data_IF_648190519014
#
_entry.id   IF_648190519014
#
_cell.length_a   1.000
_cell.length_b   1.000
_cell.length_c   1.000
_cell.angle_alpha   90.00
_cell.angle_beta   90.00
_cell.angle_gamma   90.00
#
_symmetry.space_group_name_H-M   'P 1'
#
loop_
_entity.id
_entity.type
_entity.pdbx_description
1 polymer ?
#
# COMPACT_ATOMS: atom_id res chain seq x y z
N UNK A 1 -19.64 -12.22 -19.80
CA UNK A 1 -18.40 -12.63 -19.25
C UNK A 1 -17.73 -12.01 -20.40
N UNK A 2 -16.06 -11.33 -20.40
CA UNK A 2 -14.83 -10.41 -20.90
C UNK A 2 -13.65 -11.98 -20.98
N UNK A 3 -13.38 -11.80 -22.18
CA UNK A 3 -12.04 -12.63 -21.89
C UNK A 3 -11.00 -11.73 -21.74
N UNK A 4 -10.08 -11.89 -20.27
CA UNK A 4 -9.06 -11.13 -19.96
C UNK A 4 -8.14 -11.30 -20.47
N UNK A 5 -7.14 -10.90 -21.13
CA UNK A 5 -5.49 -11.15 -20.94
C UNK A 5 -4.62 -10.44 -19.81
N UNK A 6 -3.78 -11.17 -19.23
CA UNK A 6 -2.86 -10.46 -18.17
C UNK A 6 -1.16 -10.91 -18.88
N UNK A 7 -0.86 -9.62 -19.04
CA UNK A 7 0.93 -9.17 -19.76
C UNK A 7 1.34 -9.00 -18.57
N UNK A 8 2.49 -9.91 -18.50
CA UNK A 8 3.68 -9.17 -17.34
C UNK A 8 4.85 -10.04 -17.85
N UNK A 9 6.04 -8.88 -17.89
CA UNK A 9 7.24 -8.50 -18.21
C UNK A 9 8.06 -9.17 -17.77
N UNK A 10 7.68 -9.67 -16.41
CA UNK A 10 8.50 -10.57 -15.22
C UNK A 10 8.15 -11.83 -15.27
N UNK A 11 8.94 -12.48 -14.46
CA UNK A 11 8.70 -14.26 -13.90
C UNK A 11 7.37 -14.02 -12.89
N UNK A 12 7.16 -15.54 -12.38
CA UNK A 12 6.02 -15.87 -11.10
C UNK A 12 7.06 -15.53 -10.18
N UNK A 13 6.12 -14.92 -9.15
CA UNK A 13 5.62 -14.49 -7.79
C UNK A 13 6.65 -15.59 -7.04
N UNK A 14 7.48 -16.38 -7.43
CA UNK A 14 7.35 -18.09 -6.89
C UNK A 14 9.27 -17.64 -5.81
N UNK A 15 9.83 -16.96 -5.62
CA UNK A 15 10.49 -16.13 -5.30
C UNK A 15 10.36 -16.11 -3.41
N UNK A 16 10.37 -16.99 -2.94
CA UNK A 16 9.99 -17.12 -1.33
C UNK A 16 10.46 -15.92 -0.87
N UNK A 17 11.46 -14.81 -0.66
CA UNK A 17 11.28 -13.49 -0.04
C UNK A 17 10.43 -12.56 -0.94
N UNK A 18 9.59 -12.44 -1.49
CA UNK A 18 8.17 -12.15 -2.04
C UNK A 18 7.19 -11.90 -0.99
N UNK A 19 6.92 -13.36 -0.42
CA UNK A 19 5.72 -14.06 0.51
C UNK A 19 6.22 -12.95 1.75
N UNK A 20 7.46 -13.30 2.24
CA UNK A 20 7.79 -12.69 3.12
C UNK A 20 7.96 -11.54 3.59
N UNK A 21 7.43 -10.46 4.88
CA UNK A 21 7.09 -9.39 4.79
C UNK A 21 7.96 -8.50 4.47
N UNK A 22 9.12 -8.81 5.36
CA UNK A 22 10.42 -8.64 5.28
C UNK A 22 11.39 -8.88 4.46
N UNK A 23 10.97 -9.46 3.39
CA UNK A 23 11.77 -9.95 2.37
C UNK A 23 11.77 -8.42 1.35
N UNK A 24 10.61 -7.98 1.59
CA UNK A 24 11.12 -6.21 0.52
C UNK A 24 12.60 -6.10 0.50
N UNK A 25 13.50 -6.02 1.30
CA UNK A 25 14.32 -5.55 1.16
C UNK A 25 15.67 -6.91 0.25
N UNK A 26 15.51 -8.12 0.32
CA UNK A 26 15.86 -9.16 -1.19
C UNK A 26 15.01 -9.04 -2.27
N UNK A 27 13.96 -8.20 -2.18
CA UNK A 27 13.24 -8.06 -3.65
C UNK A 27 13.26 -6.83 -4.38
N UNK A 28 13.25 -5.98 -3.67
CA UNK A 28 14.61 -4.21 -4.22
C UNK A 28 15.66 -4.39 -4.51
N UNK A 29 15.61 -4.00 -5.78
CA UNK A 29 17.19 -3.75 -6.35
C UNK A 29 17.50 -5.12 -6.67
N UNK A 30 16.74 -5.90 -6.68
CA UNK A 30 16.95 -7.38 -7.73
C UNK A 30 16.22 -7.33 -8.99
N UNK A 31 17.20 -7.69 -9.66
CA UNK A 31 17.00 -7.43 -11.46
C UNK A 31 16.09 -8.61 -11.99
N UNK A 32 16.01 -9.96 -10.95
CA UNK A 32 15.04 -10.94 -11.13
C UNK A 32 13.78 -10.59 -10.98
N UNK A 33 13.56 -9.48 -10.17
CA UNK A 33 12.14 -8.79 -9.20
C UNK A 33 11.40 -7.74 -9.53
N UNK A 34 12.76 -6.74 -9.73
CA UNK A 34 12.80 -5.01 -9.70
C UNK A 34 13.21 -4.91 -11.10
N UNK A 35 12.68 -3.61 -11.40
CA UNK A 35 13.29 -3.17 -13.04
C UNK A 35 14.53 -2.20 -12.73
N UNK A 36 14.45 -1.75 -11.69
CA UNK A 36 16.02 -1.50 -10.79
C UNK A 36 16.25 0.26 -11.46
N UNK A 37 14.64 0.67 -11.86
CA UNK A 37 15.04 2.14 -12.30
C UNK A 37 15.63 3.17 -11.54
N UNK A 38 16.01 4.17 -11.90
CA UNK A 38 16.33 5.20 -11.14
C UNK A 38 16.27 7.16 -11.88
N UNK A 39 16.01 7.47 -10.97
CA UNK A 39 15.33 9.06 -11.25
C UNK A 39 16.60 9.65 -12.23
N UNK A 40 16.22 10.64 -13.67
CA UNK A 40 17.33 11.47 -13.80
C UNK A 40 17.82 12.47 -12.53
N UNK A 41 18.89 12.73 -12.56
CA UNK A 41 19.44 13.41 -11.76
C UNK A 41 18.95 14.80 -11.73
N UNK A 42 18.32 15.43 -10.52
CA UNK A 42 17.98 16.64 -10.23
C UNK A 42 18.51 17.59 -9.36
N UNK A 43 18.38 18.63 -9.81
CA UNK A 43 19.42 19.97 -9.82
C UNK A 43 19.13 20.40 -8.02
N UNK A 44 17.70 20.51 -7.95
CA UNK A 44 16.88 20.94 -6.74
C UNK A 44 17.40 19.80 -5.41
N UNK A 45 17.91 18.68 -5.92
CA UNK A 45 18.51 17.04 -5.32
C UNK A 45 19.94 17.01 -5.17
N UNK A 46 20.49 18.09 -5.23
CA UNK A 46 21.91 18.34 -5.67
C UNK A 46 22.70 17.27 -6.82
N UNK A 47 21.74 17.11 -7.42
CA UNK A 47 22.23 15.81 -9.32
C UNK A 47 22.17 14.75 -8.59
N UNK A 48 21.25 14.28 -7.74
CA UNK A 48 20.86 12.53 -6.83
C UNK A 48 20.51 12.04 -7.88
N UNK A 49 20.51 11.02 -8.50
CA UNK A 49 19.85 9.55 -9.27
C UNK A 49 19.55 8.86 -7.94
N UNK A 50 18.02 8.60 -7.73
CA UNK A 50 17.62 8.00 -6.99
C UNK A 50 17.01 6.70 -7.26
N UNK A 51 17.47 5.94 -6.54
CA UNK A 51 16.99 4.34 -7.05
C UNK A 51 15.40 4.15 -6.87
N UNK A 52 14.60 4.26 -8.11
CA UNK A 52 13.13 3.75 -8.05
C UNK A 52 12.41 2.94 -8.29
N UNK A 53 12.19 1.30 -7.37
CA UNK A 53 12.31 -0.05 -7.45
C UNK A 53 10.70 -0.12 -7.94
N UNK A 54 10.60 -0.58 -9.18
CA UNK A 54 9.38 -0.91 -9.60
C UNK A 54 9.44 -2.99 -9.79
N UNK A 55 8.16 -3.56 -9.26
CA UNK A 55 8.24 -4.59 -9.41
C UNK A 55 8.28 -5.07 -10.61
N UNK A 56 9.27 -5.96 -11.37
CA UNK A 56 9.00 -7.14 -12.06
C UNK A 56 9.09 -8.46 -12.00
N UNK A 57 7.59 -8.50 -12.20
CA UNK A 57 7.22 -9.94 -11.36
C UNK A 57 5.84 -9.84 -11.38
N UNK A 58 5.01 -11.02 -11.50
CA UNK A 58 3.72 -11.53 -11.21
C UNK A 58 3.25 -10.78 -10.24
N UNK A 59 2.18 -9.83 -9.80
CA UNK A 59 1.61 -8.88 -9.20
C UNK A 59 2.57 -7.73 -8.55
N UNK A 60 3.17 -7.20 -9.80
CA UNK A 60 4.29 -6.24 -9.79
C UNK A 60 4.52 -5.34 -8.53
N UNK A 61 4.53 -4.29 -8.53
CA UNK A 61 5.09 -3.72 -6.94
C UNK A 61 4.65 -3.91 -5.50
N UNK A 62 3.34 -4.73 -6.18
CA UNK A 62 2.58 -5.29 -4.77
C UNK A 62 3.22 -6.33 -4.36
N UNK A 63 4.47 -7.36 -5.21
CA UNK A 63 4.76 -8.03 -4.49
C UNK A 63 6.49 -7.51 -3.86
N UNK A 64 6.98 -6.66 -4.07
CA UNK A 64 8.06 -6.19 -3.79
C UNK A 64 7.77 -4.62 -2.56
N UNK A 65 6.64 -4.11 -2.34
CA UNK A 65 6.63 -2.68 -1.86
C UNK A 65 6.39 -3.38 -0.07
N UNK A 66 7.03 -2.32 0.67
CA UNK A 66 6.81 -2.18 2.01
C UNK A 66 5.28 -2.70 2.66
N UNK A 67 4.59 -3.35 1.69
CA UNK A 67 2.80 -3.45 2.33
C UNK A 67 1.97 -2.89 3.04
N UNK A 68 2.64 -1.83 3.23
CA UNK A 68 1.48 -0.66 4.09
C UNK A 68 0.40 -0.06 3.04
N UNK A 69 -1.05 -0.19 3.83
CA UNK A 69 -1.87 -0.05 3.32
C UNK A 69 -2.85 1.01 3.60
N UNK A 70 -2.67 2.40 3.02
CA UNK A 70 -3.46 3.70 2.77
C UNK A 70 -3.93 3.66 1.28
N UNK A 71 -5.27 4.52 1.90
CA UNK A 71 -5.89 5.12 0.83
C UNK A 71 -5.81 6.47 0.25
N UNK A 72 -5.81 7.03 -0.82
CA UNK A 72 -6.33 8.42 -1.09
C UNK A 72 -7.19 9.19 0.08
N UNK A 73 -7.46 10.13 0.13
CA UNK A 73 -8.47 10.93 1.03
C UNK A 73 -9.36 11.47 0.05
N UNK A 74 -10.92 11.42 0.54
CA UNK A 74 -12.20 11.78 0.15
C UNK A 74 -11.73 13.14 -1.30
N UNK A 75 -10.75 13.79 -0.72
CA UNK A 75 -10.89 15.01 -1.36
C UNK A 75 -9.81 15.00 -2.36
N UNK A 76 -8.90 14.00 -2.34
CA UNK A 76 -8.18 13.62 -3.58
C UNK A 76 -8.83 13.17 -4.95
N UNK A 77 -9.54 12.39 -4.55
CA UNK A 77 -11.09 11.78 -5.38
C UNK A 77 -11.87 12.56 -5.98
N UNK A 78 -12.14 13.93 -5.25
CA UNK A 78 -13.20 14.74 -5.37
C UNK A 78 -12.48 15.89 -6.24
N UNK A 79 -10.89 16.10 -6.22
CA UNK A 79 -10.52 17.05 -6.66
C UNK A 79 -9.97 16.08 -8.35
N UNK A 80 -10.29 14.87 -8.61
CA UNK A 80 -10.00 14.13 -9.77
C UNK A 80 -11.19 14.29 -10.31
N UNK A 81 -12.69 14.48 -9.73
CA UNK A 81 -13.83 14.86 -10.16
C UNK A 81 -13.78 16.15 -10.75
N UNK A 82 -13.71 16.87 -9.98
CA UNK A 82 -13.55 18.58 -10.32
C UNK A 82 -12.88 18.80 -11.45
N UNK A 83 -11.31 18.07 -12.00
CA UNK A 83 -10.88 18.38 -13.16
C UNK A 83 -11.08 17.58 -14.08
N UNK A 84 -12.41 16.96 -14.20
CA UNK A 84 -13.23 15.93 -15.06
C UNK A 84 -13.49 15.48 -15.25
N UNK A 85 -12.79 14.08 -14.27
CA UNK A 85 -13.30 12.68 -14.06
C UNK A 85 -13.73 12.40 -13.80
N UNK A 86 -15.20 12.45 -14.33
CA UNK A 86 -16.56 11.79 -13.83
C UNK A 86 -16.50 10.39 -13.96
N UNK A 87 -16.99 9.91 -12.32
CA UNK A 87 -16.83 9.08 -12.14
C UNK A 87 -15.71 8.29 -10.74
N UNK A 88 -15.56 9.49 -10.61
CA UNK A 88 -14.49 9.37 -9.30
C UNK A 88 -14.17 10.23 -8.40
N UNK A 89 -15.26 10.53 -8.05
CA UNK A 89 -15.76 11.36 -6.65
C UNK A 89 -15.18 9.78 -5.90
N UNK A 90 -14.75 10.45 -4.41
CA UNK A 90 -14.80 9.29 -3.23
C UNK A 90 -16.25 8.14 -3.11
N UNK A 91 -17.23 9.04 -3.52
CA UNK A 91 -18.70 8.06 -3.72
C UNK A 91 -18.76 7.31 -4.60
N UNK A 92 -17.73 7.72 -5.71
CA UNK A 92 -17.95 6.51 -6.84
C UNK A 92 -16.66 5.54 -6.42
N UNK A 93 -15.49 5.66 -5.84
CA UNK A 93 -14.48 5.08 -5.56
C UNK A 93 -14.84 4.32 -4.56
N UNK A 94 -15.14 4.54 -3.37
CA UNK A 94 -15.15 3.30 -2.14
C UNK A 94 -16.17 2.28 -2.79
N UNK A 95 -17.49 2.18 -3.00
CA UNK A 95 -17.30 0.61 -3.24
C UNK A 95 -16.62 -0.35 -3.57
N UNK A 96 -15.67 0.07 -4.99
CA UNK A 96 -14.74 -0.83 -5.28
C UNK A 96 -13.27 -0.90 -4.32
N UNK A 97 -13.06 0.41 -3.83
CA UNK A 97 -12.22 0.00 -2.33
C UNK A 97 -12.48 -1.16 -1.12
N UNK A 98 -14.37 -1.30 -1.36
CA UNK A 98 -14.80 -1.84 0.10
C UNK A 98 -15.11 -3.52 -0.64
N UNK A 99 -15.25 -3.49 -2.05
CA UNK A 99 -15.39 -4.89 -2.37
C UNK A 99 -14.01 -5.55 -2.55
N UNK A 100 -12.70 -4.78 -2.84
CA UNK A 100 -11.80 -5.25 -2.75
C UNK A 100 -10.72 -5.99 -1.49
N UNK A 101 -11.26 -5.25 -0.40
CA UNK A 101 -10.76 -5.47 0.41
C UNK A 101 -11.24 -6.56 1.49
N UNK A 102 -10.56 -7.19 2.42
CA UNK A 102 -11.14 -7.87 3.43
C UNK A 102 -9.87 -7.93 4.63
N UNK A 103 -10.78 -6.60 5.32
CA UNK A 103 -10.09 -5.98 6.50
C UNK A 103 -10.41 -6.95 8.20
N UNK A 104 -9.25 -7.10 8.45
CA UNK A 104 -9.21 -7.99 9.58
C UNK A 104 -9.96 -7.98 11.02
N UNK A 105 -9.92 -6.08 11.16
CA UNK A 105 -11.04 -5.71 12.23
C UNK A 105 -12.61 -5.55 11.85
N UNK A 106 -12.78 -6.37 10.72
CA UNK A 106 -14.10 -6.63 10.39
C UNK A 106 -14.93 -5.39 9.58
N UNK A 107 -15.56 -5.61 9.14
CA UNK A 107 -16.36 -4.67 7.74
C UNK A 107 -17.23 -3.13 9.14
N UNK A 108 -17.04 -2.16 8.07
CA UNK A 108 -17.81 -0.91 8.78
C UNK A 108 -17.94 -0.06 7.65
N UNK A 109 -18.11 0.93 7.52
CA UNK A 109 -18.93 2.66 6.53
C UNK A 109 -17.35 2.85 5.75
N UNK A 110 -16.18 1.88 5.91
CA UNK A 110 -14.82 2.60 5.26
C UNK A 110 -14.16 1.22 4.81
N UNK A 111 -14.45 -0.18 5.37
CA UNK A 111 -13.92 -1.44 5.23
C UNK A 111 -14.74 -2.27 4.96
N UNK A 112 -14.12 -2.92 3.77
CA UNK A 112 -14.74 -4.36 3.28
C UNK A 112 -14.16 -5.75 3.77
N UNK A 113 -14.92 -7.04 4.03
CA UNK A 113 -14.80 -7.82 3.85
C UNK A 113 -14.80 -8.65 3.11
N UNK A 114 -14.17 -10.08 2.44
CA UNK A 114 -14.44 -11.29 1.88
C UNK A 114 -14.12 -10.61 0.50
N UNK A 115 -13.13 -9.59 0.12
CA UNK A 115 -12.60 -9.30 -0.56
C UNK A 115 -11.36 -9.65 -0.77
N UNK A 116 -10.60 -10.02 -2.00
CA UNK A 116 -9.53 -10.74 -2.68
C UNK A 116 -8.04 -10.19 -1.66
N UNK A 117 -8.32 -8.66 -1.20
CA UNK A 117 -7.00 -8.16 -0.54
C UNK A 117 -6.71 -8.51 0.79
N UNK A 118 -6.34 -8.91 1.08
CA UNK A 118 -6.30 -8.77 2.62
C UNK A 118 -5.64 -8.39 3.67
N UNK A 119 -6.22 -7.36 4.40
CA UNK A 119 -5.46 -5.95 5.37
C UNK A 119 -5.88 -6.72 6.64
N UNK A 120 -4.51 -6.45 7.64
CA UNK A 120 -4.18 -6.56 8.55
C UNK A 120 -3.82 -5.76 9.17
N UNK A 121 -3.18 -5.62 11.24
CA UNK A 121 -2.70 -5.25 12.02
C UNK A 121 -1.00 -5.45 12.04
N UNK A 122 -0.39 -4.74 11.71
CA UNK A 122 1.06 -5.03 11.75
C UNK A 122 1.37 -5.58 13.28
N UNK A 123 2.34 -7.11 12.88
CA UNK A 123 2.51 -7.98 14.32
C UNK A 123 3.58 -7.61 15.27
N UNK A 124 4.12 -6.73 14.44
CA UNK A 124 5.36 -6.33 15.16
C UNK A 124 5.67 -4.59 15.44
N UNK A 125 5.36 -4.49 17.48
CA UNK A 125 5.49 -3.32 17.67
C UNK A 125 6.90 -2.90 18.40
N UNK A 126 7.45 -2.13 18.42
CA UNK A 126 8.44 -1.34 18.78
C UNK A 126 8.34 -0.27 19.89
N UNK A 127 8.61 -0.81 21.00
CA UNK A 127 8.58 0.44 21.86
C UNK A 127 9.20 1.32 21.99
N UNK A 128 9.80 2.22 20.64
CA UNK A 128 10.65 3.55 20.52
C UNK A 128 9.63 3.85 19.31
N UNK A 129 8.54 3.42 18.69
CA UNK A 129 7.56 3.76 17.78
C UNK A 129 6.29 4.40 18.52
N UNK A 130 5.92 3.52 19.99
CA UNK A 130 4.87 4.20 20.84
C UNK A 130 5.41 4.86 21.45
N UNK A 131 6.95 5.39 22.12
CA UNK A 131 7.17 6.16 22.60
C UNK A 131 7.08 7.69 21.86
N UNK A 132 7.74 7.09 20.17
CA UNK A 132 7.22 8.36 19.16
C UNK A 132 6.08 9.19 19.35
N UNK A 133 4.95 8.25 19.12
CA UNK A 133 3.72 8.51 19.17
C UNK A 133 2.81 9.13 20.56
N UNK A 134 3.64 8.75 21.28
CA UNK A 134 3.50 9.53 22.54
C UNK A 134 3.89 11.11 22.80
N UNK A 135 5.06 11.23 22.12
CA UNK A 135 5.83 12.30 22.02
C UNK A 135 5.25 13.30 20.55
N UNK A 136 4.41 12.70 20.34
CA UNK A 136 3.47 13.57 18.90
C UNK A 136 2.29 13.28 19.71
N UNK A 137 1.96 12.89 20.17
CA UNK A 137 0.78 13.53 20.57
C UNK A 137 0.62 14.77 22.10
N UNK A 138 1.77 15.02 22.96
CA UNK A 138 2.50 16.08 23.55
C UNK A 138 2.34 17.27 22.87
N UNK A 139 2.75 17.19 22.00
CA UNK A 139 2.79 18.19 21.12
C UNK A 139 1.95 18.81 19.79
N UNK A 140 0.58 18.07 20.04
CA UNK A 140 -0.93 18.03 20.05
C UNK A 140 -1.13 17.16 18.42
N UNK A 141 -0.19 16.50 18.52
CA UNK A 141 -0.63 15.50 16.86
C UNK A 141 -1.49 14.23 17.72
N UNK A 142 -2.56 13.95 17.26
CA UNK A 142 -3.09 13.31 17.60
C UNK A 142 -2.74 11.78 17.43
N UNK A 143 -3.20 10.64 18.18
CA UNK A 143 -3.15 9.44 17.99
C UNK A 143 -3.95 8.40 16.97
N UNK A 144 -3.76 8.08 15.78
CA UNK A 144 -4.43 7.65 14.83
C UNK A 144 -4.61 6.35 14.80
N UNK A 145 -5.74 5.25 15.08
CA UNK A 145 -5.70 3.51 15.11
C UNK A 145 -5.77 3.52 13.23
N UNK A 146 -6.17 4.09 12.50
CA UNK A 146 -6.88 3.95 10.88
C UNK A 146 -6.59 5.12 10.39
N UNK A 147 -6.13 5.15 9.35
CA UNK A 147 -5.80 6.35 8.45
C UNK A 147 -6.74 6.06 7.26
N UNK A 148 -7.59 5.26 6.94
CA UNK A 148 -8.61 5.03 6.13
C UNK A 148 -9.46 5.19 6.08
N UNK A 149 -9.86 5.93 7.46
CA UNK A 149 -11.52 6.34 7.96
C UNK A 149 -11.27 7.68 8.17
N UNK A 150 -11.74 8.14 6.92
CA UNK A 150 -11.27 9.85 6.35
C UNK A 150 -10.50 10.78 7.01
N UNK A 151 -9.90 11.25 7.92
CA UNK A 151 -9.10 12.01 8.53
C UNK A 151 -7.77 11.48 8.92
N UNK A 152 -6.99 11.38 7.85
CA UNK A 152 -5.20 10.80 8.67
C UNK A 152 -4.44 12.09 8.62
N UNK A 153 -5.05 13.05 9.58
CA UNK A 153 -3.89 13.57 10.55
C UNK A 153 -3.74 12.46 11.91
N UNK A 154 -2.55 12.51 11.95
CA UNK A 154 -1.81 11.86 12.84
C UNK A 154 -1.09 11.10 12.91
N UNK A 155 -0.65 10.38 13.88
CA UNK A 155 0.30 9.52 13.83
C UNK A 155 0.04 7.93 14.55
N UNK A 156 0.21 6.95 14.23
CA UNK A 156 -0.40 5.97 14.11
C UNK A 156 0.26 4.62 13.53
N UNK A 157 0.37 3.80 14.19
CA UNK A 157 0.28 1.89 12.99
C UNK A 157 -0.29 2.62 11.66
N UNK A 158 0.39 2.05 10.84
CA UNK A 158 -0.35 1.44 9.35
C UNK A 158 -0.63 0.13 9.54
N UNK A 159 -1.58 -0.40 8.67
CA UNK A 159 -1.87 -1.53 8.74
C UNK A 159 -1.03 -1.41 7.21
N UNK A 160 -1.31 -3.39 7.05
CA UNK A 160 -0.48 -3.61 5.86
C UNK A 160 -1.28 -4.61 4.97
N UNK A 161 -0.93 -4.89 3.79
CA UNK A 161 -1.65 -6.12 2.82
C UNK A 161 -0.61 -7.21 3.55
N UNK A 162 -1.28 -8.18 4.34
CA UNK A 162 -0.77 -9.46 4.80
C UNK A 162 -1.85 -10.26 5.40
N UNK A 163 -1.82 -11.98 5.42
CA UNK A 163 -2.98 -12.41 5.60
C UNK A 163 -1.85 -13.93 5.65
N UNK A 164 -2.62 -13.93 7.53
CA UNK A 164 -1.47 -15.04 8.40
C UNK A 164 -0.11 -14.89 8.17
N UNK A 165 0.47 -13.74 8.18
CA UNK A 165 2.02 -13.08 8.47
C UNK A 165 2.30 -13.46 7.19
N UNK A 166 2.04 -13.55 6.29
CA UNK A 166 2.48 -13.45 4.87
C UNK A 166 2.03 -12.51 3.66
N UNK A 167 2.63 -11.82 2.98
CA UNK A 167 2.23 -10.85 1.60
C UNK A 167 1.16 -11.24 1.25
N UNK A 168 0.11 -10.53 1.32
CA UNK A 168 -1.00 -10.27 0.11
C UNK A 168 -0.70 -9.22 -1.13
N UNK A 169 -0.13 -9.86 -2.03
CA UNK A 169 -0.14 -9.38 -3.14
C UNK A 169 -1.20 -8.91 -4.12
N UNK A 170 -1.19 -8.60 -5.39
CA UNK A 170 -2.53 -8.34 -6.30
C UNK A 170 -1.98 -10.32 -7.52
N UNK A 171 -0.95 -10.57 -7.19
CA UNK A 171 -0.70 -12.08 -7.22
C UNK A 171 -1.46 -13.48 -6.33
N UNK A 172 -1.63 -13.13 -5.21
CA UNK A 172 -2.42 -13.83 -4.27
C UNK A 172 -3.78 -13.92 -3.92
N UNK A 173 -3.86 -12.27 -4.00
CA UNK A 173 -5.59 -12.08 -3.36
C UNK A 173 -6.48 -12.46 -4.72
#
# INVERSE_FOLDING_TARGET
NNKVLLIEAGGKDSYPWIHIPVGYYKTMHNPKTDWCYKTEPDETMENRSIPYPRGKTLGGSSSINGLLYIRGQEQDYDIWRQLGNKGWSWNDVLPYFLKAENQERGQDEFHGVGGPLSVSDQRIKLPILDAFMNAAEEVGIPKVNDFNKGNNFGCGYFQVTEKNGLRCSAAVG
#
